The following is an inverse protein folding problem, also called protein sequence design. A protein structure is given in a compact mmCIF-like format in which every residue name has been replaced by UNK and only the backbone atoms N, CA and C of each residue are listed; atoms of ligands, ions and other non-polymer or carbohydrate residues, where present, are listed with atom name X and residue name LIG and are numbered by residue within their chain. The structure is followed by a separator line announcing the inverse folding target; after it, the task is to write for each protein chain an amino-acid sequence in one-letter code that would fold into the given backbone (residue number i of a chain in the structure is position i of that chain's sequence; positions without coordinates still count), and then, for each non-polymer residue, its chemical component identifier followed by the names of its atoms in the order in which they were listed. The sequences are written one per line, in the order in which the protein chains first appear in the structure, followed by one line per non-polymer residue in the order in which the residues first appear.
data_IF_166094697758
#
_entry.id   IF_166094697758
#
_cell.length_a   1.000
_cell.length_b   1.000
_cell.length_c   1.000
_cell.angle_alpha   90.00
_cell.angle_beta   90.00
_cell.angle_gamma   90.00
#
_symmetry.space_group_name_H-M   'P 1'
#
loop_
_entity.id
_entity.type
_entity.pdbx_description
1 polymer ?
#
# COMPACT_ATOMS: atom_id res chain seq x y z
N UNK A 1 -7.39 8.05 1.41
CA UNK A 1 -7.01 6.49 1.17
C UNK A 1 -7.95 6.50 -0.25
N UNK A 2 -7.19 5.78 -2.01
CA UNK A 2 -7.56 5.29 -2.88
C UNK A 2 -7.12 4.01 -3.12
N UNK A 3 -7.57 3.35 -3.12
CA UNK A 3 -7.50 1.77 -3.33
C UNK A 3 -7.00 1.51 -5.24
N UNK A 4 -6.48 0.76 -6.06
CA UNK A 4 -5.79 0.41 -7.14
C UNK A 4 -5.40 -1.26 -6.90
N UNK A 5 -4.85 -1.66 -8.38
CA UNK A 5 -4.50 -2.50 -8.33
C UNK A 5 -3.18 -2.35 -9.58
N UNK A 6 -2.58 -3.34 -9.98
CA UNK A 6 -1.51 -3.53 -11.08
C UNK A 6 -1.33 -4.66 -10.82
N UNK A 7 -0.86 -5.01 -12.52
CA UNK A 7 -0.17 -6.68 -12.95
C UNK A 7 1.39 -6.40 -12.69
N UNK A 8 2.17 -6.92 -11.52
CA UNK A 8 3.29 -7.23 -11.88
C UNK A 8 3.91 -7.60 -13.45
N UNK A 9 5.18 -6.98 -13.37
CA UNK A 9 6.13 -7.98 -14.64
C UNK A 9 5.71 -9.42 -14.79
N UNK A 10 5.74 -10.31 -13.86
CA UNK A 10 5.42 -11.81 -13.76
C UNK A 10 4.13 -11.90 -13.55
N UNK A 11 3.24 -11.28 -13.97
CA UNK A 11 1.72 -11.22 -14.35
C UNK A 11 0.98 -11.48 -12.92
N UNK A 12 1.52 -11.26 -11.73
CA UNK A 12 0.74 -11.30 -10.51
C UNK A 12 -0.07 -10.00 -10.18
N UNK A 13 -1.04 -9.90 -10.17
CA UNK A 13 -2.02 -9.41 -9.70
C UNK A 13 -1.83 -8.42 -8.01
N UNK A 14 -1.23 -7.04 -7.97
CA UNK A 14 -0.70 -6.56 -6.59
C UNK A 14 -1.91 -5.61 -6.29
N UNK A 15 -2.36 -5.78 -5.53
CA UNK A 15 -3.45 -4.77 -4.40
C UNK A 15 -1.93 -3.77 -3.92
N UNK A 16 -2.82 -1.78 -4.37
CA UNK A 16 -1.98 -1.00 -3.62
C UNK A 16 -2.98 0.48 -3.28
N UNK A 17 -2.56 1.26 -2.56
CA UNK A 17 -2.93 2.36 -2.19
C UNK A 17 -2.52 3.62 -2.05
N UNK A 18 -2.85 4.56 -2.20
CA UNK A 18 -2.59 6.07 -2.69
C UNK A 18 -3.04 6.91 -1.27
N UNK A 19 -2.18 7.95 -0.72
CA UNK A 19 -2.49 8.97 -0.63
C UNK A 19 -1.96 10.35 -1.10
N UNK A 20 -3.05 10.62 -2.20
CA UNK A 20 -2.41 11.70 -3.09
C UNK A 20 -2.70 13.20 -1.92
N UNK A 21 -1.73 13.87 -2.47
CA UNK A 21 -1.99 15.54 -1.87
C UNK A 21 -1.50 16.57 -3.22
N UNK A 22 -1.98 17.63 -3.60
CA UNK A 22 -1.94 18.55 -4.61
C UNK A 22 -0.48 18.92 -3.92
N UNK A 23 0.30 18.62 -5.51
CA UNK A 23 1.87 19.35 -5.03
C UNK A 23 2.68 18.76 -4.20
N UNK A 24 2.89 17.63 -3.94
CA UNK A 24 3.81 16.70 -3.06
C UNK A 24 5.06 17.19 -3.05
N UNK A 25 6.32 17.48 -1.89
CA UNK A 25 7.24 17.50 -2.10
C UNK A 25 8.13 16.07 -2.59
N UNK A 26 7.70 15.34 -2.08
CA UNK A 26 8.60 14.06 -2.54
C UNK A 26 7.23 12.99 -2.15
N UNK A 27 7.00 11.73 -2.72
CA UNK A 27 6.79 10.52 -2.38
C UNK A 27 7.50 9.41 -1.95
N UNK A 28 6.45 9.31 -0.66
CA UNK A 28 6.66 8.03 0.18
C UNK A 28 6.46 6.97 -0.38
N UNK A 29 7.41 5.40 -0.14
CA UNK A 29 6.63 4.19 -0.30
C UNK A 29 7.08 3.44 0.75
N UNK A 30 5.66 3.00 1.42
CA UNK A 30 5.58 2.06 2.40
C UNK A 30 6.01 0.38 1.51
N UNK A 31 6.48 -0.22 2.60
CA UNK A 31 6.19 -1.39 2.36
C UNK A 31 6.12 -2.16 3.60
N UNK A 32 5.46 -2.75 3.91
CA UNK A 32 5.15 -3.25 5.28
C UNK A 32 5.86 -4.59 5.71
N UNK A 33 5.38 -4.90 6.90
CA UNK A 33 5.67 -5.90 7.95
C UNK A 33 5.37 -7.57 7.33
N UNK A 34 6.61 -8.66 7.87
CA UNK A 34 5.57 -9.80 8.16
C UNK A 34 4.49 -9.98 8.65
N UNK A 35 3.36 -10.42 8.21
CA UNK A 35 2.08 -10.58 8.41
C UNK A 35 1.12 -9.27 8.78
N UNK A 36 1.45 -8.34 7.94
CA UNK A 36 1.05 -6.81 7.99
C UNK A 36 0.43 -6.83 6.41
N UNK A 37 -0.28 -5.76 6.29
CA UNK A 37 -0.96 -5.09 5.41
C UNK A 37 -1.10 -3.20 4.87
N UNK A 38 -0.88 -2.93 3.94
CA UNK A 38 -0.84 -1.63 3.96
C UNK A 38 -1.88 -0.88 4.13
N UNK A 39 -2.99 -1.26 4.40
CA UNK A 39 -4.04 -0.22 5.03
C UNK A 39 -3.87 -0.28 6.82
N UNK A 40 -3.08 -0.96 7.43
CA UNK A 40 -2.52 -0.85 8.62
C UNK A 40 -1.66 0.45 8.69
N UNK A 41 -1.42 1.48 7.88
CA UNK A 41 -0.07 2.57 7.83
C UNK A 41 -0.92 3.45 7.41
N UNK A 42 -2.55 3.47 7.36
CA UNK A 42 -3.38 4.65 6.99
C UNK A 42 -2.90 5.89 8.07
N UNK A 43 -2.89 5.82 9.24
CA UNK A 43 -2.75 6.70 10.29
C UNK A 43 -1.06 7.88 9.90
N UNK A 44 -0.54 6.41 9.41
CA UNK A 44 1.09 6.80 9.19
C UNK A 44 1.46 7.81 7.63
N UNK A 45 0.38 7.36 7.02
CA UNK A 45 0.12 8.24 5.60
C UNK A 45 -0.66 9.37 5.53
N UNK A 46 -1.35 9.70 6.87
CA UNK A 46 -2.39 11.02 6.92
C UNK A 46 -1.20 11.83 7.71
N UNK A 47 -0.31 11.39 8.41
CA UNK A 47 0.59 12.02 9.05
C UNK A 47 1.87 12.76 7.74
N UNK A 48 2.22 11.51 7.17
CA UNK A 48 3.29 12.13 5.82
C UNK A 48 2.46 13.17 5.16
N UNK A 49 1.16 12.95 5.06
CA UNK A 49 0.63 13.57 3.99
C UNK A 49 0.54 15.24 4.46
N UNK A 50 0.40 15.17 5.65
CA UNK A 50 0.14 16.30 6.58
C UNK A 50 1.67 17.22 6.78
N UNK A 51 2.68 16.15 6.48
CA UNK A 51 4.21 17.02 6.07
C UNK A 51 4.22 17.12 4.74
N UNK A 52 3.40 17.08 3.80
CA UNK A 52 3.54 17.49 2.00
C UNK A 52 4.35 16.56 1.35
N UNK A 53 3.86 15.25 1.91
CA UNK A 53 4.55 14.02 1.27
C UNK A 53 3.39 13.15 0.31
N UNK A 54 3.31 12.68 -0.75
CA UNK A 54 2.51 11.25 -1.36
C UNK A 54 2.86 10.19 -0.97
N UNK A 55 1.76 9.54 -0.31
CA UNK A 55 2.31 8.14 -0.39
C UNK A 55 1.44 7.09 -1.04
N UNK A 56 2.49 6.07 -0.87
CA UNK A 56 1.90 4.79 -1.94
C UNK A 56 2.75 3.82 -0.88
N UNK A 57 1.79 2.61 -0.78
CA UNK A 57 2.03 1.09 -0.53
C UNK A 57 1.41 0.34 -0.80
N UNK A 58 1.63 -0.99 -1.42
CA UNK A 58 1.10 -2.11 -1.58
C UNK A 58 1.21 -3.51 -0.70
N UNK A 59 0.01 -4.27 -1.02
CA UNK A 59 0.15 -5.59 -0.38
C UNK A 59 1.13 -6.23 -1.00
N UNK A 60 2.53 -6.87 -0.03
CA UNK A 60 3.47 -7.83 -0.57
C UNK A 60 2.42 -9.01 -1.21
N UNK A 61 2.98 -9.95 -1.81
CA UNK A 61 2.70 -11.29 -2.30
C UNK A 61 1.70 -12.17 -0.96
N UNK A 62 1.01 -12.66 -1.11
CA UNK A 62 0.13 -13.63 -0.43
C UNK A 62 0.10 -12.58 1.10
N UNK A 63 -0.11 -11.39 0.91
CA UNK A 63 -0.93 -10.26 1.99
C UNK A 63 -1.78 -9.86 1.51
N UNK A 64 -2.49 -9.07 2.62
CA UNK A 64 -3.90 -8.71 2.27
C UNK A 64 -4.71 -8.73 1.33
N UNK A 65 -5.05 -7.81 0.26
CA UNK A 65 -6.01 -7.71 -0.79
C UNK A 65 -4.79 -8.18 -2.12
N UNK A 66 -3.37 -8.67 -2.23
CA UNK A 66 -2.52 -9.15 -3.00
C UNK A 66 -2.60 -10.86 -2.79
N UNK A 67 -3.01 -11.60 -1.28
CA UNK A 67 -3.44 -12.74 -1.12
C UNK A 67 -4.55 -13.95 -2.41
N UNK A 68 -3.47 -14.35 -2.82
CA UNK A 68 -4.82 -15.68 -4.06
C UNK A 68 -5.20 -16.63 -3.25
N UNK A 69 -5.18 -16.78 -1.69
CA UNK A 69 -5.72 -17.83 -0.83
C UNK A 69 -5.82 -16.88 0.29
N UNK A 70 -6.69 -18.00 1.05
CA UNK A 70 -6.79 -17.14 2.62
C UNK A 70 -5.67 -17.71 3.73
N UNK A 71 -4.80 -18.37 3.04
CA UNK A 71 -3.34 -19.01 3.66
C UNK A 71 -2.48 -18.06 3.59
N UNK A 72 -2.54 -16.67 3.07
CA UNK A 72 -2.15 -15.48 2.84
C UNK A 72 -2.91 -14.11 3.73
N UNK A 73 -3.97 -14.57 4.14
CA UNK A 73 -4.72 -13.44 4.85
C UNK A 73 -3.87 -13.96 6.20
N UNK A 74 -3.31 -12.83 6.53
CA UNK A 74 -2.92 -12.47 7.87
C UNK A 74 -3.59 -11.08 8.18
N UNK A 75 -4.91 -11.14 8.32
CA UNK A 75 -5.60 -9.79 9.22
C UNK A 75 -6.28 -8.75 7.95
#
# INVERSE_FOLDING_TARGET
MQESEFTASDGHRVAAWSWDIPSPRAVVQIAHGMGEHARRYDQVAQDLNAAGYAVFATDHRGHGGTATSPLGWMG
#
